data_IF_626020443522
#
_entry.id   IF_626020443522
#
_cell.length_a   1.000
_cell.length_b   1.000
_cell.length_c   1.000
_cell.angle_alpha   90.00
_cell.angle_beta   90.00
_cell.angle_gamma   90.00
#
_symmetry.space_group_name_H-M   'P 1'
#
loop_
_entity.id
_entity.type
_entity.pdbx_description
1 polymer ?
#
# COMPACT_ATOMS: atom_id res chain seq x y z
N UNK A 1 -11.27 12.15 1.32
CA UNK A 1 -12.24 11.19 1.81
C UNK A 1 -12.33 9.77 0.66
N UNK A 2 -11.24 8.85 0.66
CA UNK A 2 -11.34 7.55 -0.79
C UNK A 2 -12.50 7.32 -1.03
N UNK A 3 -13.67 7.32 0.30
CA UNK A 3 -15.51 6.98 -0.37
C UNK A 3 -16.14 7.90 -1.58
N UNK A 4 -15.61 9.13 -1.71
CA UNK A 4 -16.20 10.25 -2.46
C UNK A 4 -15.71 9.91 -3.88
N UNK A 5 -14.62 8.62 -4.17
CA UNK A 5 -14.27 7.95 -5.71
C UNK A 5 -14.67 7.12 -6.07
N UNK A 6 -15.74 6.36 -4.90
CA UNK A 6 -16.17 5.08 -5.07
C UNK A 6 -17.79 5.54 -5.47
N UNK A 7 -17.79 5.02 -6.84
CA UNK A 7 -19.41 5.31 -7.69
C UNK A 7 -20.75 4.43 -6.93
N UNK A 8 -21.75 5.67 -6.49
CA UNK A 8 -22.90 5.52 -5.96
C UNK A 8 -23.68 3.95 -5.78
N UNK A 9 -23.16 3.41 -7.15
CA UNK A 9 -23.98 1.92 -7.21
C UNK A 9 -23.11 0.75 -6.52
N UNK A 10 -21.86 1.15 -5.81
CA UNK A 10 -20.71 0.31 -5.22
C UNK A 10 -21.13 0.92 -3.45
N UNK A 11 -21.44 1.71 -2.95
CA UNK A 11 -22.25 2.24 -1.87
C UNK A 11 -23.43 1.60 -0.84
N UNK A 12 -23.15 0.73 0.03
CA UNK A 12 -24.00 0.13 0.31
C UNK A 12 -24.21 0.41 2.05
N UNK A 13 -25.18 0.52 2.53
CA UNK A 13 -25.69 0.81 4.03
C UNK A 13 -25.50 -0.87 4.31
N UNK A 14 -24.44 -0.92 5.77
CA UNK A 14 -23.86 -2.24 6.46
C UNK A 14 -25.06 -3.19 7.24
N UNK A 15 -25.43 -4.32 6.53
CA UNK A 15 -26.51 -5.31 6.90
C UNK A 15 -25.67 -6.20 7.97
N UNK A 16 -25.05 -7.24 7.58
CA UNK A 16 -24.19 -8.55 7.84
C UNK A 16 -22.99 -8.78 7.37
N UNK A 17 -22.18 -9.08 7.93
CA UNK A 17 -21.11 -10.00 7.34
C UNK A 17 -21.32 -10.47 6.10
N UNK A 18 -22.20 -11.45 6.11
CA UNK A 18 -22.53 -12.58 4.87
C UNK A 18 -22.90 -11.72 3.93
N UNK A 19 -24.11 -10.77 4.28
CA UNK A 19 -24.36 -9.51 3.24
C UNK A 19 -23.21 -8.94 2.49
N UNK A 20 -22.01 -8.34 3.41
CA UNK A 20 -20.78 -8.20 2.51
C UNK A 20 -20.14 -9.20 1.78
N UNK A 21 -19.87 -10.14 2.28
CA UNK A 21 -19.41 -11.67 1.62
C UNK A 21 -20.74 -11.43 0.07
N UNK A 22 -21.21 -11.90 0.32
CA UNK A 22 -22.26 -11.54 -0.98
C UNK A 22 -22.29 -10.52 -2.33
N UNK A 23 -22.59 -9.46 -1.40
CA UNK A 23 -22.31 -7.71 -2.06
C UNK A 23 -20.77 -7.81 -2.99
N UNK A 24 -19.61 -8.41 -2.56
CA UNK A 24 -18.23 -8.46 -3.47
C UNK A 24 -18.24 -10.24 -4.13
N UNK A 25 -18.70 -10.97 -3.66
CA UNK A 25 -18.62 -12.05 -4.17
C UNK A 25 -19.58 -11.49 -5.88
N UNK A 26 -20.92 -11.11 -5.72
CA UNK A 26 -21.90 -10.50 -6.62
C UNK A 26 -21.00 -9.73 -7.48
N UNK A 27 -20.43 -8.49 -6.77
CA UNK A 27 -19.61 -7.68 -7.64
C UNK A 27 -18.41 -8.33 -8.82
N UNK A 28 -17.91 -9.01 -8.07
CA UNK A 28 -16.49 -9.68 -9.13
C UNK A 28 -17.40 -10.64 -10.12
N UNK A 29 -18.08 -11.60 -10.03
CA UNK A 29 -19.23 -12.32 -10.75
C UNK A 29 -20.02 -11.59 -11.75
N UNK A 30 -20.05 -10.07 -11.93
CA UNK A 30 -20.58 -9.39 -12.65
C UNK A 30 -19.58 -8.50 -13.12
N UNK A 31 -18.28 -8.43 -13.20
CA UNK A 31 -17.56 -7.67 -13.86
C UNK A 31 -16.39 -8.04 -14.32
N UNK A 32 -15.29 -7.19 -14.83
CA UNK A 32 -14.28 -7.97 -15.52
C UNK A 32 -12.94 -7.93 -14.37
N UNK A 33 -11.86 -8.51 -14.31
CA UNK A 33 -11.11 -8.75 -13.73
C UNK A 33 -10.16 -7.73 -12.62
N UNK A 34 -10.91 -6.33 -12.77
CA UNK A 34 -10.24 -5.13 -12.74
C UNK A 34 -10.47 -5.16 -10.60
N UNK A 35 -9.92 -4.01 -10.45
CA UNK A 35 -10.00 -3.77 -9.21
C UNK A 35 -11.18 -3.11 -8.26
N UNK A 36 -11.61 -3.70 -7.28
CA UNK A 36 -12.80 -2.90 -6.99
C UNK A 36 -12.94 -2.38 -6.11
N UNK A 37 -13.84 -1.40 -5.65
CA UNK A 37 -14.05 -0.55 -4.47
C UNK A 37 -15.16 -0.76 -3.84
N UNK A 38 -15.80 -1.33 -2.19
CA UNK A 38 -17.22 -1.33 -1.92
C UNK A 38 -16.38 -0.13 -0.75
N UNK A 39 -18.14 0.69 -0.36
CA UNK A 39 -17.93 1.25 0.45
C UNK A 39 -19.17 0.90 1.33
N UNK A 40 -19.44 0.42 2.29
CA UNK A 40 -20.41 0.14 3.91
C UNK A 40 -20.61 1.51 5.21
N UNK A 41 -21.39 2.14 4.80
CA UNK A 41 -21.90 2.64 5.81
C UNK A 41 -22.78 2.01 6.84
N UNK A 42 -22.72 2.68 8.26
CA UNK A 42 -23.51 2.36 9.46
C UNK A 42 -22.93 0.85 10.13
N UNK A 43 -21.79 0.55 9.86
CA UNK A 43 -20.93 -0.45 10.60
C UNK A 43 -20.77 -0.18 12.05
N UNK A 44 -21.39 -1.10 12.67
CA UNK A 44 -21.31 -0.81 14.03
C UNK A 44 -19.86 -0.85 14.82
N UNK A 45 -19.82 0.14 15.74
CA UNK A 45 -18.36 0.25 16.21
C UNK A 45 -17.84 -1.28 17.22
N UNK A 46 -16.83 -1.70 16.29
CA UNK A 46 -16.32 -3.03 17.53
C UNK A 46 -16.69 -4.16 16.21
N UNK A 47 -17.36 -4.24 15.44
CA UNK A 47 -17.43 -4.93 14.67
C UNK A 47 -16.52 -5.47 13.30
N UNK A 48 -15.66 -4.74 13.15
CA UNK A 48 -14.40 -5.45 12.66
C UNK A 48 -13.77 -6.92 12.97
N UNK A 49 -14.03 -7.42 13.69
CA UNK A 49 -13.29 -8.46 14.25
C UNK A 49 -14.49 -9.90 13.93
N UNK A 50 -15.77 -9.46 13.62
CA UNK A 50 -16.88 -10.72 13.55
C UNK A 50 -16.51 -11.03 12.21
N UNK A 51 -16.61 -9.37 11.14
CA UNK A 51 -15.89 -9.27 9.65
C UNK A 51 -15.24 -9.94 9.33
N UNK A 52 -13.64 -9.71 9.97
CA UNK A 52 -12.87 -10.90 9.74
C UNK A 52 -12.69 -12.07 9.96
N UNK A 53 -13.40 -12.46 10.79
CA UNK A 53 -13.67 -14.24 10.94
C UNK A 53 -14.58 -14.80 10.35
N UNK A 54 -15.58 -13.84 9.87
CA UNK A 54 -15.98 -14.67 8.57
C UNK A 54 -15.79 -14.28 7.56
N UNK A 55 -14.78 -13.66 7.27
CA UNK A 55 -14.37 -13.34 5.65
C UNK A 55 -12.97 -14.57 5.77
N UNK A 56 -12.83 -14.84 7.19
CA UNK A 56 -11.57 -15.95 7.35
C UNK A 56 -12.20 -17.74 6.85
N UNK A 57 -13.30 -17.43 7.15
CA UNK A 57 -14.01 -18.92 7.23
C UNK A 57 -14.55 -19.04 5.40
N UNK A 58 -14.95 -17.73 5.10
CA UNK A 58 -15.44 -17.85 3.84
C UNK A 58 -14.82 -18.39 2.88
N UNK A 59 -15.55 -18.91 1.67
CA UNK A 59 -14.67 -19.27 0.19
C UNK A 59 -14.51 -18.59 -0.84
N UNK A 60 -14.27 -17.06 -0.06
CA UNK A 60 -13.84 -16.02 -0.95
C UNK A 60 -12.64 -16.85 -2.10
N UNK A 61 -12.43 -16.16 -3.41
CA UNK A 61 -11.50 -16.51 -4.11
C UNK A 61 -10.62 -15.22 -4.23
N UNK A 62 -10.92 -14.43 -3.80
CA UNK A 62 -10.15 -12.88 -3.78
C UNK A 62 -9.71 -12.54 -2.26
N UNK A 63 -8.79 -11.83 -2.50
CA UNK A 63 -8.33 -11.16 -1.55
C UNK A 63 -8.78 -9.68 -1.64
N UNK A 64 -9.21 -9.57 -0.52
CA UNK A 64 -9.88 -8.43 0.44
C UNK A 64 -8.63 -7.70 1.30
N UNK A 65 -9.55 -5.90 1.13
CA UNK A 65 -8.47 -5.02 2.17
C UNK A 65 -9.17 -4.33 2.68
N UNK A 66 -9.17 -4.33 3.72
CA UNK A 66 -10.04 -3.18 4.90
C UNK A 66 -9.67 -2.05 5.13
N UNK A 67 -10.37 -0.91 4.90
CA UNK A 67 -9.65 0.63 5.58
C UNK A 67 -11.52 1.27 6.84
N UNK A 68 -10.95 1.33 7.48
CA UNK A 68 -12.21 1.84 8.44
C UNK A 68 -12.00 3.11 8.87
N UNK A 69 -12.96 3.56 9.19
CA UNK A 69 -13.24 4.96 9.96
C UNK A 69 -13.90 4.63 10.75
N UNK A 70 -13.87 3.99 12.13
CA UNK A 70 -15.00 3.48 13.29
C UNK A 70 -15.76 4.49 13.48
N UNK A 71 -15.14 6.54 13.96
CA UNK A 71 -15.95 7.25 13.68
C UNK A 71 -17.48 7.81 13.52
N UNK A 72 -17.19 7.27 11.74
CA UNK A 72 -18.24 7.30 11.18
C UNK A 72 -18.88 5.97 10.59
N UNK A 73 -18.53 4.90 11.10
CA UNK A 73 -19.00 3.81 11.02
C UNK A 73 -19.10 3.57 9.80
N UNK A 74 -17.74 3.49 8.93
CA UNK A 74 -17.25 3.38 7.79
C UNK A 74 -16.46 2.70 7.30
N UNK A 75 -16.48 1.59 6.58
CA UNK A 75 -16.05 0.43 6.14
C UNK A 75 -15.48 0.70 4.45
N UNK A 76 -14.27 0.89 4.04
CA UNK A 76 -14.25 0.39 2.73
C UNK A 76 -13.19 -1.22 2.59
N UNK A 77 -14.08 -1.44 1.33
CA UNK A 77 -13.82 -3.05 1.18
C UNK A 77 -13.16 -2.86 -0.28
N UNK A 78 -11.78 -3.36 -0.49
CA UNK A 78 -10.62 -3.14 -1.28
C UNK A 78 -10.82 -4.82 -2.17
N UNK A 79 -10.92 -5.20 -3.30
CA UNK A 79 -11.36 -6.07 -4.03
C UNK A 79 -9.93 -6.36 -4.45
N UNK A 80 -9.21 -7.36 -4.35
CA UNK A 80 -7.69 -7.23 -5.32
C UNK A 80 -8.08 -8.51 -5.99
N UNK A 81 -7.81 -8.26 -7.64
CA UNK A 81 -7.96 -9.67 -8.21
C UNK A 81 -6.66 -9.53 -8.58
N UNK A 82 -6.62 -11.42 -8.30
CA UNK A 82 -6.10 -12.29 -8.60
C UNK A 82 -4.51 -12.11 -8.36
N UNK A 83 -3.85 -13.24 -9.41
CA UNK A 83 -2.15 -13.68 -9.49
C UNK A 83 -1.36 -12.23 -10.08
N UNK A 84 -2.17 -11.38 -10.88
CA UNK A 84 -1.45 -10.60 -11.54
C UNK A 84 -0.99 -9.16 -10.65
N UNK A 85 -2.10 -8.87 -9.84
CA UNK A 85 -1.68 -7.88 -8.78
C UNK A 85 -0.31 -8.36 -7.25
N UNK A 86 -0.68 -9.76 -7.11
CA UNK A 86 0.04 -10.69 -6.67
C UNK A 86 1.85 -10.34 -7.05
N UNK A 87 1.59 -10.82 -8.15
CA UNK A 87 2.97 -11.15 -8.84
C UNK A 87 3.42 -9.47 -9.32
N UNK A 88 2.87 -8.54 -9.73
CA UNK A 88 3.53 -6.99 -9.13
C UNK A 88 4.17 -6.89 -7.62
N UNK A 89 3.09 -6.61 -7.03
CA UNK A 89 3.41 -6.54 -5.53
C UNK A 89 4.70 -7.73 -5.15
N UNK A 90 4.64 -8.95 -5.00
CA UNK A 90 5.72 -9.36 -4.62
C UNK A 90 7.14 -9.27 -5.34
N UNK A 91 6.99 -8.79 -6.61
CA UNK A 91 8.44 -8.86 -7.70
C UNK A 91 8.98 -7.63 -7.14
N UNK A 92 8.13 -6.64 -6.49
CA UNK A 92 8.73 -5.58 -6.17
C UNK A 92 9.32 -5.21 -4.88
N UNK A 93 8.54 -6.23 -4.06
CA UNK A 93 8.90 -6.02 -2.94
C UNK A 93 10.19 -7.04 -2.24
N UNK A 94 10.66 -8.09 -2.80
CA UNK A 94 11.67 -8.93 -3.52
C UNK A 94 12.79 -8.12 -3.93
N UNK A 95 12.98 -7.02 -4.83
CA UNK A 95 13.69 -6.55 -5.31
C UNK A 95 14.23 -5.86 -4.53
N UNK A 96 12.77 -4.53 -4.07
CA UNK A 96 13.36 -4.16 -2.56
C UNK A 96 14.22 -4.43 -1.51
N UNK A 97 13.60 -5.50 -0.61
CA UNK A 97 14.19 -6.49 0.22
C UNK A 97 15.48 -6.45 -0.19
N UNK A 98 15.63 -7.32 -1.27
CA UNK A 98 17.18 -7.93 -1.39
C UNK A 98 18.47 -7.19 -1.76
N UNK A 99 17.84 -5.54 -2.03
CA UNK A 99 18.62 -4.37 -2.00
C UNK A 99 19.17 -3.57 -0.71
N UNK A 100 18.14 -3.69 0.26
CA UNK A 100 18.03 -3.46 1.45
C UNK A 100 18.85 -4.69 2.69
N UNK A 101 19.01 -5.79 2.46
CA UNK A 101 19.95 -6.58 2.77
C UNK A 101 21.20 -6.39 2.14
N UNK A 102 21.54 -6.39 1.22
CA UNK A 102 22.82 -6.05 0.09
C UNK A 102 23.24 -4.46 0.89
N UNK A 103 22.68 -3.46 1.98
CA UNK A 103 23.56 -2.64 2.43
C UNK A 103 24.58 -3.24 3.48
N UNK A 104 25.71 -2.71 3.24
CA UNK A 104 26.57 -2.86 4.46
C UNK A 104 25.98 -2.74 6.00
N UNK A 105 26.08 -4.02 6.85
CA UNK A 105 26.25 -4.22 7.94
C UNK A 105 24.26 -4.83 8.22
N UNK A 106 23.49 -5.08 7.20
CA UNK A 106 22.46 -5.27 7.26
C UNK A 106 22.34 -6.81 6.73
N UNK A 107 21.01 -7.57 7.50
CA UNK A 107 20.71 -8.64 7.36
C UNK A 107 19.11 -8.79 6.82
N UNK A 108 18.77 -10.05 6.78
CA UNK A 108 17.48 -10.74 6.51
C UNK A 108 16.81 -10.47 7.93
N UNK A 109 17.49 -10.03 8.68
CA UNK A 109 17.19 -9.41 10.40
C UNK A 109 16.66 -8.33 10.39
N UNK A 110 17.32 -7.89 9.35
CA UNK A 110 16.75 -6.03 9.80
C UNK A 110 16.27 -5.43 9.55
N UNK A 111 15.16 -6.03 8.84
CA UNK A 111 13.97 -5.36 8.44
C UNK A 111 12.92 -6.93 8.33
N UNK A 112 11.93 -6.56 8.67
CA UNK A 112 10.63 -7.47 8.46
C UNK A 112 9.68 -6.74 7.33
N UNK A 113 9.02 -7.89 6.63
CA UNK A 113 8.34 -7.44 5.16
C UNK A 113 6.75 -8.20 6.08
N UNK A 114 6.19 -7.44 5.35
CA UNK A 114 4.61 -7.95 6.10
C UNK A 114 3.34 -7.76 4.34
N UNK A 115 2.68 -8.70 4.28
CA UNK A 115 1.71 -8.75 2.99
C UNK A 115 0.62 -8.85 4.08
N UNK A 116 -0.36 -7.72 3.44
CA UNK A 116 -1.66 -7.45 4.20
C UNK A 116 -1.99 -7.18 5.82
N UNK A 117 -0.82 -6.62 6.11
CA UNK A 117 -1.35 -6.16 7.70
C UNK A 117 -1.78 -5.34 7.85
N UNK A 118 -2.61 -5.15 8.91
CA UNK A 118 -3.91 -4.04 9.25
C UNK A 118 -2.94 -3.22 10.33
N UNK A 119 -3.07 -1.40 10.03
CA UNK A 119 -2.76 -0.51 10.92
C UNK A 119 -3.48 -0.07 11.81
N UNK A 120 -4.09 -0.14 13.31
CA UNK A 120 -4.76 0.28 13.96
C UNK A 120 -4.23 1.88 14.34
N UNK A 121 -5.39 2.96 14.43
CA UNK A 121 -5.14 4.07 14.87
C UNK A 121 -6.02 3.90 16.37
N UNK A 122 -5.93 3.29 17.48
CA UNK A 122 -6.62 3.56 18.71
C UNK A 122 -7.89 3.14 18.29
N UNK A 123 -8.59 2.56 17.91
CA UNK A 123 -9.48 1.67 17.00
C UNK A 123 -10.65 3.30 16.52
N UNK A 124 -10.15 4.19 16.65
CA UNK A 124 -10.86 5.24 15.81
C UNK A 124 -10.91 4.81 13.91
N UNK A 125 -9.32 4.54 13.64
CA UNK A 125 -9.57 4.15 12.12
C UNK A 125 -8.45 2.90 11.67
N UNK A 126 -8.79 2.00 10.72
CA UNK A 126 -7.35 1.22 10.61
C UNK A 126 -7.79 0.91 9.25
N UNK A 127 -6.34 0.62 8.26
CA UNK A 127 -6.00 0.12 7.25
C UNK A 127 -5.33 -0.84 7.13
N UNK A 128 -5.17 -2.01 5.77
CA UNK A 128 -4.50 -3.16 5.16
C UNK A 128 -3.41 -2.29 4.03
N UNK A 129 -2.25 -2.55 4.47
CA UNK A 129 -1.70 -2.01 2.93
C UNK A 129 -1.28 -3.61 2.19
N UNK A 130 -0.91 -3.22 1.08
CA UNK A 130 0.02 -4.29 0.33
C UNK A 130 1.16 -5.19 0.86
N UNK A 131 1.97 -4.04 1.30
CA UNK A 131 3.76 -4.69 1.60
C UNK A 131 4.21 -3.93 2.34
N UNK A 132 4.43 -4.00 3.67
CA UNK A 132 5.04 -3.43 4.60
C UNK A 132 6.24 -3.70 5.06
N UNK A 133 7.10 -2.43 5.11
CA UNK A 133 8.59 -2.68 5.85
C UNK A 133 8.78 -1.81 7.05
N UNK A 134 9.05 -3.02 7.99
CA UNK A 134 9.50 -2.52 9.50
C UNK A 134 10.54 -2.94 9.77
N UNK A 135 11.40 -2.15 10.12
CA UNK A 135 12.48 -1.84 11.04
C UNK A 135 12.55 -3.00 11.80
N UNK A 136 13.74 -3.77 12.06
CA UNK A 136 13.35 -5.05 13.03
C UNK A 136 13.58 -4.93 14.61
N UNK A 137 14.19 -3.23 14.78
CA UNK A 137 14.27 -2.44 16.06
C UNK A 137 12.72 -2.19 16.91
N UNK A 138 11.88 -1.93 15.61
CA UNK A 138 10.02 -1.49 16.01
C UNK A 138 9.46 -3.08 15.94
N UNK A 139 9.92 -4.17 14.95
CA UNK A 139 9.21 -5.18 15.16
C UNK A 139 8.83 -6.11 16.68
N UNK A 140 9.74 -5.68 17.58
CA UNK A 140 9.64 -7.18 18.67
C UNK A 140 9.97 -7.88 18.86
N UNK A 141 10.32 -8.96 17.70
CA UNK A 141 9.74 -10.71 17.13
C UNK A 141 9.74 -11.61 18.01
N UNK A 142 10.12 -11.43 19.30
CA UNK A 142 10.07 -12.07 20.88
C UNK A 142 8.86 -11.42 21.48
N UNK A 143 7.84 -10.38 21.11
CA UNK A 143 6.97 -9.50 21.71
C UNK A 143 5.35 -9.72 20.72
N UNK A 144 5.56 -10.82 19.93
CA UNK A 144 4.26 -11.36 18.84
C UNK A 144 3.31 -12.01 19.73
N UNK A 145 2.53 -11.83 20.47
CA UNK A 145 1.87 -12.81 20.76
C UNK A 145 0.21 -13.35 19.97
N UNK A 146 0.28 -14.09 19.61
CA UNK A 146 -0.14 -14.97 18.39
C UNK A 146 -0.66 -14.59 17.04
N UNK A 147 -0.93 -14.83 15.66
CA UNK A 147 -1.07 -14.64 14.60
C UNK A 147 -2.37 -13.13 14.65
N UNK A 148 -3.10 -12.95 16.07
CA UNK A 148 -4.05 -12.31 15.91
C UNK A 148 -3.83 -10.69 16.72
N UNK A 149 -2.75 -10.49 16.84
CA UNK A 149 -2.29 -9.50 17.63
C UNK A 149 -2.01 -8.56 16.92
N UNK A 150 -2.54 -7.07 17.40
CA UNK A 150 -2.39 -6.26 16.53
C UNK A 150 -1.05 -5.33 16.60
N UNK A 151 -0.25 -5.23 15.12
CA UNK A 151 0.69 -4.68 15.53
C UNK A 151 0.97 -3.40 16.70
N UNK A 152 2.09 -3.18 18.09
CA UNK A 152 1.88 -2.21 18.85
C UNK A 152 1.60 -1.22 17.53
N UNK A 153 1.61 0.45 17.55
CA UNK A 153 1.83 1.47 17.63
C UNK A 153 3.65 2.07 17.10
N UNK A 154 4.25 1.44 17.58
CA UNK A 154 5.81 1.36 17.47
C UNK A 154 6.18 0.26 16.72
N UNK A 155 5.55 -0.66 16.13
CA UNK A 155 5.74 -1.49 14.81
C UNK A 155 4.90 -0.71 13.79
N UNK A 156 4.63 0.32 13.69
CA UNK A 156 4.43 1.20 12.11
C UNK A 156 5.85 0.69 11.21
N UNK A 157 4.94 0.64 9.88
CA UNK A 157 6.12 0.18 9.03
C UNK A 157 6.92 1.80 8.92
N UNK A 158 8.25 1.87 8.23
CA UNK A 158 9.17 2.81 8.14
C UNK A 158 8.46 3.15 6.51
N UNK A 159 8.22 2.35 5.43
CA UNK A 159 7.95 2.35 4.49
C UNK A 159 6.67 1.43 4.29
N UNK A 160 5.82 2.02 2.71
CA UNK A 160 4.47 1.30 2.36
C UNK A 160 5.26 1.10 0.84
N UNK A 161 4.53 -0.18 0.55
CA UNK A 161 4.34 -0.20 -1.01
C UNK A 161 2.62 -0.82 -1.29
N UNK A 162 2.01 0.69 -2.14
CA UNK A 162 0.94 -0.05 -2.54
C UNK A 162 0.87 -0.31 -4.33
N UNK A 163 -0.23 -1.09 -4.36
CA UNK A 163 -0.02 -1.36 -6.01
C UNK A 163 -1.79 -1.52 -6.83
N UNK A 164 -1.83 -1.26 -7.58
CA UNK A 164 -3.27 -0.94 -8.19
C UNK A 164 -3.30 -0.95 -9.91
N UNK A 165 -4.71 -0.81 -10.12
CA UNK A 165 -4.84 -1.10 -11.63
C UNK A 165 -4.95 -0.14 -11.93
N UNK A 166 -5.11 0.46 -13.35
CA UNK A 166 -5.53 1.72 -14.01
C UNK A 166 -6.71 2.90 -13.43
N UNK A 167 -7.69 2.06 -12.93
CA UNK A 167 -8.49 3.43 -12.27
C UNK A 167 -8.14 3.40 -10.28
N UNK A 168 -7.22 2.62 -10.29
CA UNK A 168 -6.65 2.56 -8.97
C UNK A 168 -5.60 4.28 -8.63
N UNK A 169 -5.33 5.25 -9.41
CA UNK A 169 -4.18 6.11 -9.04
C UNK A 169 -4.57 6.86 -7.85
N UNK A 170 -5.63 7.39 -7.73
CA UNK A 170 -6.23 8.36 -6.74
C UNK A 170 -7.00 7.94 -5.47
N UNK A 171 -6.75 6.61 -5.74
CA UNK A 171 -7.21 5.57 -4.43
C UNK A 171 -5.53 5.46 -3.86
N UNK A 172 -4.37 5.19 -4.83
CA UNK A 172 -3.26 4.89 -4.53
C UNK A 172 -2.56 6.36 -3.62
N UNK A 173 -2.76 7.31 -4.21
CA UNK A 173 -2.43 8.49 -3.71
C UNK A 173 -2.99 8.74 -2.58
N UNK A 174 -4.15 8.64 -1.99
CA UNK A 174 -4.82 8.74 -1.30
C UNK A 174 -4.26 7.66 0.12
N UNK A 175 -3.99 6.43 0.10
CA UNK A 175 -3.47 5.43 0.53
C UNK A 175 -1.58 6.00 0.92
N UNK A 176 -0.86 6.42 0.07
CA UNK A 176 0.09 7.52 0.44
C UNK A 176 -0.26 8.28 1.50
N UNK A 177 -0.77 8.97 1.26
CA UNK A 177 -1.55 10.04 2.49
C UNK A 177 -1.77 9.58 3.60
N UNK A 178 -2.82 8.49 3.45
CA UNK A 178 -3.42 7.99 4.67
C UNK A 178 -1.80 7.60 5.74
N UNK A 179 -1.40 6.79 4.97
CA UNK A 179 0.10 6.33 5.58
C UNK A 179 1.01 7.69 6.36
N UNK A 180 1.20 8.31 5.75
CA UNK A 180 2.31 9.37 5.85
C UNK A 180 1.59 10.19 6.92
N UNK A 181 0.56 10.39 7.02
CA UNK A 181 -0.33 11.25 7.80
C UNK A 181 -0.48 11.05 8.87
N UNK A 182 -1.08 9.34 9.04
CA UNK A 182 -1.30 8.74 10.28
C UNK A 182 -0.77 8.26 11.28
N UNK A 183 0.73 7.77 10.44
CA UNK A 183 1.64 7.33 11.25
C UNK A 183 2.01 7.49 12.61
N UNK A 184 2.27 9.56 12.69
CA UNK A 184 2.88 10.02 13.54
C UNK A 184 4.58 10.06 13.22
N UNK A 185 4.78 10.05 11.48
CA UNK A 185 6.14 10.34 10.94
C UNK A 185 6.85 8.83 11.37
N UNK A 186 6.09 7.69 11.69
CA UNK A 186 6.91 6.29 11.58
C UNK A 186 7.00 6.02 10.33
N UNK A 187 5.99 5.66 9.37
CA UNK A 187 6.03 5.60 8.03
C UNK A 187 6.36 6.84 7.31
N UNK A 188 7.73 6.88 6.49
CA UNK A 188 8.51 7.90 6.22
C UNK A 188 8.40 8.18 4.79
N UNK A 189 8.38 6.66 3.79
CA UNK A 189 8.19 6.45 2.52
C UNK A 189 7.01 5.62 2.13
N UNK A 190 6.72 5.89 0.97
CA UNK A 190 5.50 5.08 -0.04
C UNK A 190 5.63 5.40 -1.19
N UNK A 191 5.91 4.34 -1.79
CA UNK A 191 6.12 3.74 -2.87
C UNK A 191 4.42 3.39 -3.45
N UNK A 192 4.11 3.99 -4.54
CA UNK A 192 2.71 3.53 -4.80
C UNK A 192 3.25 3.09 -6.53
N UNK A 193 2.74 2.05 -6.90
CA UNK A 193 2.94 1.10 -8.14
C UNK A 193 1.17 0.90 -8.72
N UNK A 194 1.06 1.84 -10.03
CA UNK A 194 0.02 1.11 -10.95
C UNK A 194 0.61 0.58 -11.83
N UNK A 195 -0.34 -0.37 -12.56
CA UNK A 195 -0.09 -1.29 -13.74
C UNK A 195 -1.67 -0.55 -15.08
N UNK A 196 -0.94 0.58 -15.70
CA UNK A 196 -2.34 0.75 -16.63
C UNK A 196 -2.33 -0.16 -17.36
N UNK A 197 -3.43 -0.43 -18.40
CA UNK A 197 -4.20 -1.29 -19.35
C UNK A 197 -4.35 -0.65 -20.44
N UNK A 198 -4.42 1.06 -20.37
CA UNK A 198 -4.78 0.92 -21.52
C UNK A 198 -4.03 2.67 -21.81
N UNK A 199 -2.72 3.20 -22.26
CA UNK A 199 -2.25 1.91 -22.76
C UNK A 199 -1.55 1.05 -21.97
N UNK A 200 -0.93 0.15 -21.73
CA UNK A 200 -0.26 -0.81 -20.94
C UNK A 200 0.84 -0.06 -20.65
N UNK A 201 1.30 0.34 -19.34
CA UNK A 201 2.43 0.23 -18.95
C UNK A 201 2.08 0.40 -17.33
N UNK A 202 3.61 0.43 -16.29
CA UNK A 202 3.94 0.45 -15.38
C UNK A 202 3.88 2.35 -14.68
N UNK A 203 3.52 3.42 -14.09
CA UNK A 203 3.37 3.89 -13.14
C UNK A 203 4.00 3.88 -11.68
N UNK A 204 4.97 4.73 -11.21
CA UNK A 204 5.30 4.47 -9.93
C UNK A 204 5.79 6.05 -9.71
N UNK A 205 4.73 6.17 -8.39
CA UNK A 205 5.14 7.42 -7.54
C UNK A 205 5.89 6.61 -5.93
N UNK A 206 6.98 7.61 -5.74
CA UNK A 206 7.37 7.67 -4.67
C UNK A 206 6.87 9.00 -3.21
N UNK A 207 6.47 8.54 -2.13
CA UNK A 207 5.68 9.54 -1.65
C UNK A 207 6.56 9.84 -0.32
N UNK A 208 6.49 11.27 0.23
CA UNK A 208 7.43 11.65 1.25
C UNK A 208 6.18 12.64 1.77
N UNK A 209 6.93 13.02 3.14
CA UNK A 209 6.50 14.34 4.16
C UNK A 209 7.55 14.87 3.43
N UNK A 210 7.26 16.43 3.22
CA UNK A 210 7.63 17.36 2.92
C UNK A 210 7.75 18.76 3.30
N UNK A 211 8.76 19.56 3.96
CA UNK A 211 8.42 20.88 4.47
C UNK A 211 7.86 21.83 3.68
N UNK A 212 6.74 22.14 3.34
CA UNK A 212 6.30 23.44 3.20
C UNK A 212 5.78 24.91 3.16
N UNK A 213 7.10 25.95 2.82
CA UNK A 213 6.87 27.38 3.12
C UNK A 213 6.14 27.83 2.75
N UNK A 214 5.00 28.31 3.31
CA UNK A 214 3.90 28.98 2.84
C UNK A 214 4.66 30.84 2.43
N UNK A 215 4.59 31.46 1.91
CA UNK A 215 5.70 32.30 1.32
C UNK A 215 4.93 33.83 1.99
N UNK A 216 3.34 33.71 2.14
CA UNK A 216 2.40 34.87 2.70
C UNK A 216 2.08 35.33 4.11
N UNK A 217 2.47 33.99 4.89
CA UNK A 217 2.23 34.08 6.13
C UNK A 217 3.54 33.24 7.54
N UNK A 218 3.61 34.01 8.71
CA UNK A 218 4.79 33.74 9.49
C UNK A 218 4.04 32.70 10.21
N UNK A 219 3.34 31.48 9.13
CA UNK A 219 3.53 30.06 10.05
C UNK A 219 4.46 29.11 9.99
N UNK A 220 4.53 28.67 11.36
CA UNK A 220 5.73 27.36 10.68
C UNK A 220 5.71 26.36 10.01
N UNK A 221 6.53 26.37 9.07
CA UNK A 221 6.81 25.17 8.34
C UNK A 221 5.71 24.12 8.32
N UNK A 222 5.13 23.53 7.55
CA UNK A 222 4.06 22.33 7.68
C UNK A 222 4.75 21.71 6.83
N UNK A 223 4.74 20.41 7.35
CA UNK A 223 4.98 18.81 6.32
C UNK A 223 3.63 18.39 5.70
N UNK A 224 3.82 18.06 4.60
CA UNK A 224 2.82 17.77 3.93
C UNK A 224 3.38 16.63 3.01
N UNK A 225 2.30 15.66 2.87
CA UNK A 225 2.54 14.15 1.63
C UNK A 225 2.79 15.00 0.32
N UNK A 226 4.08 14.24 0.02
CA UNK A 226 4.04 15.03 -1.46
C UNK A 226 5.08 14.00 -2.00
N UNK A 227 4.47 14.03 -3.69
CA UNK A 227 5.23 12.96 -4.95
C UNK A 227 6.45 13.59 -4.80
N UNK A 228 7.43 12.89 -4.94
CA UNK A 228 8.31 13.10 -4.66
C UNK A 228 9.81 12.20 -5.66
N UNK A 229 9.20 11.99 -5.93
CA UNK A 229 9.79 10.91 -7.66
C UNK A 229 8.66 10.51 -8.20
N UNK A 230 8.80 10.00 -9.66
CA UNK A 230 7.91 9.90 -10.54
C UNK A 230 8.53 9.13 -12.09
N UNK A 231 8.49 7.54 -11.86
CA UNK A 231 8.81 6.94 -13.30
C UNK A 231 7.24 6.12 -14.27
N UNK A 232 7.55 6.56 -15.27
CA UNK A 232 6.43 5.66 -16.17
C UNK A 232 7.23 5.15 -16.97
N UNK A 233 6.88 3.29 -16.63
CA UNK A 233 7.89 2.21 -18.27
C UNK A 233 6.43 2.42 -18.93
N UNK A 234 7.21 2.15 -20.71
CA UNK A 234 5.95 1.61 -21.50
C UNK A 234 6.61 0.03 -21.95
N UNK A 235 5.88 -0.62 -22.34
CA UNK A 235 6.24 -1.88 -23.02
C UNK A 235 7.36 -2.47 -23.80
N UNK A 236 8.15 -1.20 -24.14
CA UNK A 236 9.27 -1.62 -24.59
C UNK A 236 10.40 -1.11 -23.54
N UNK A 237 9.86 -0.93 -22.20
CA UNK A 237 10.97 -0.92 -21.00
C UNK A 237 11.52 0.57 -21.35
N UNK A 238 11.36 1.62 -21.93
CA UNK A 238 11.52 2.83 -21.62
C UNK A 238 11.15 3.41 -20.37
N UNK A 239 12.23 4.02 -20.12
CA UNK A 239 11.60 4.86 -18.55
C UNK A 239 11.58 6.12 -18.52
N UNK A 240 10.42 7.10 -18.93
CA UNK A 240 10.59 8.07 -18.62
C UNK A 240 10.41 8.97 -17.16
N UNK A 241 11.34 9.84 -16.47
CA UNK A 241 11.41 10.40 -15.08
C UNK A 241 12.13 11.75 -15.46
N UNK A 242 11.90 12.09 -14.35
CA UNK A 242 12.45 13.48 -14.24
C UNK A 242 13.71 13.36 -13.36
N UNK A 243 14.24 11.92 -12.84
CA UNK A 243 15.24 11.60 -11.80
C UNK A 243 15.69 10.01 -12.97
N UNK A 244 16.94 10.33 -12.79
CA UNK A 244 18.00 9.12 -13.63
C UNK A 244 18.33 7.60 -12.87
N UNK A 245 16.98 7.71 -11.19
CA UNK A 245 17.11 6.39 -10.70
C UNK A 245 16.20 6.67 -9.91
N UNK A 246 15.56 5.78 -9.26
CA UNK A 246 14.40 5.76 -8.16
C UNK A 246 15.20 5.55 -7.10
N UNK A 247 15.28 5.92 -5.33
CA UNK A 247 16.22 6.36 -5.05
C UNK A 247 15.02 6.28 -3.37
N UNK A 248 15.13 5.16 -2.57
CA UNK A 248 14.89 5.33 -1.47
C UNK A 248 15.85 5.17 -0.27
N UNK A 249 16.00 6.66 0.07
CA UNK A 249 16.95 7.11 1.75
C UNK A 249 16.78 5.97 2.38
N UNK A 250 17.91 6.06 2.89
CA UNK A 250 18.46 5.11 4.14
C UNK A 250 17.69 5.43 5.25
N UNK A 251 17.49 6.47 5.83
CA UNK A 251 16.48 7.06 6.95
C UNK A 251 15.33 7.06 6.80
N UNK A 252 14.43 6.90 5.40
CA UNK A 252 13.30 6.47 5.44
C UNK A 252 13.17 4.44 5.52
N UNK A 253 14.06 4.05 5.73
CA UNK A 253 13.97 2.77 5.47
C UNK A 253 14.29 2.04 7.35
N UNK A 254 15.31 2.41 8.10
CA UNK A 254 15.92 2.60 9.36
C UNK A 254 16.08 3.75 10.22
N UNK A 255 16.09 3.02 11.44
CA UNK A 255 15.65 4.74 12.56
C UNK A 255 16.93 5.28 13.00
N UNK A 256 18.15 4.30 12.55
CA UNK A 256 19.11 4.20 13.21
C UNK A 256 20.30 4.79 12.43
N UNK A 257 21.10 5.84 12.39
CA UNK A 257 21.87 6.41 11.90
C UNK A 257 22.30 5.08 11.74
N UNK A 258 23.38 4.92 10.58
CA UNK A 258 24.80 4.05 9.94
C UNK A 258 25.54 4.36 9.43
N UNK A 259 26.80 4.75 9.88
CA UNK A 259 28.13 5.58 9.46
C UNK A 259 28.24 4.64 7.88
N UNK A 260 27.91 3.81 7.56
CA UNK A 260 27.88 3.05 6.11
C UNK A 260 26.37 3.26 5.53
N UNK A 261 26.13 3.92 5.78
CA UNK A 261 24.38 4.38 5.15
C UNK A 261 24.22 4.72 4.11
N UNK A 262 23.42 3.88 3.08
CA UNK A 262 23.75 3.91 1.90
C UNK A 262 22.34 3.69 1.27
N UNK A 263 21.60 4.91 0.39
CA UNK A 263 20.21 4.57 -0.15
C UNK A 263 20.35 3.34 -1.27
N UNK A 264 18.95 2.85 -0.82
CA UNK A 264 18.12 2.01 -2.01
C UNK A 264 18.00 2.95 -3.53
N UNK A 265 18.95 2.28 -4.49
CA UNK A 265 18.82 2.99 -5.87
C UNK A 265 18.42 1.62 -6.63
N UNK A 266 17.58 1.94 -7.52
CA UNK A 266 16.89 1.16 -8.66
C UNK A 266 17.51 1.96 -9.93
N UNK A 267 18.31 1.78 -10.81
CA UNK A 267 18.60 2.18 -11.84
C UNK A 267 17.67 2.05 -13.09
N UNK A 268 17.81 2.87 -14.13
CA UNK A 268 16.81 2.52 -15.11
C UNK A 268 16.20 1.05 -15.79
N UNK A 269 17.50 0.95 -16.10
CA UNK A 269 18.03 -0.18 -16.67
C UNK A 269 17.18 -1.71 -15.59
N UNK A 270 17.32 -1.74 -14.35
CA UNK A 270 16.64 -2.69 -12.98
C UNK A 270 15.36 -2.61 -13.01
N UNK A 271 14.53 -0.93 -13.23
CA UNK A 271 13.71 -0.55 -13.32
C UNK A 271 12.54 -1.06 -15.19
N UNK A 272 13.53 -1.39 -15.70
CA UNK A 272 13.26 -1.76 -17.48
C UNK A 272 12.79 -3.33 -16.63
N UNK A 273 14.22 -4.19 -16.40
CA UNK A 273 13.97 -5.91 -15.98
C UNK A 273 13.41 -6.03 -15.16
N UNK A 274 12.35 -5.06 -14.33
CA UNK A 274 11.14 -5.28 -13.35
C UNK A 274 10.02 -5.34 -14.08
N UNK A 275 9.64 -4.79 -15.29
CA UNK A 275 8.82 -3.96 -16.04
C UNK A 275 8.30 -5.04 -16.92
N UNK A 276 9.45 -5.45 -17.82
CA UNK A 276 8.89 -6.05 -19.64
C UNK A 276 8.91 -7.59 -18.75
N UNK A 277 9.12 -8.41 -17.57
CA UNK A 277 8.55 -9.59 -17.62
C UNK A 277 6.95 -9.62 -16.96
N UNK A 278 6.50 -7.98 -16.37
CA UNK A 278 5.30 -8.03 -15.99
C UNK A 278 4.43 -7.96 -17.14
N UNK A 279 4.87 -6.90 -18.12
CA UNK A 279 4.03 -6.75 -19.74
C UNK A 279 3.79 -8.27 -20.15
N UNK A 280 5.20 -9.50 -19.94
CA UNK A 280 4.36 -10.21 -20.89
C UNK A 280 3.26 -10.83 -20.33
N UNK A 281 3.30 -11.08 -18.58
CA UNK A 281 2.28 -11.76 -18.07
C UNK A 281 0.77 -11.18 -18.27
N UNK A 282 0.88 -10.08 -18.32
CA UNK A 282 -0.21 -8.98 -18.75
C UNK A 282 -0.40 -9.38 -20.20
N UNK A 283 -0.14 -9.31 -21.58
CA UNK A 283 -0.11 -9.23 -22.53
C UNK A 283 -1.03 -10.35 -23.12
N UNK A 284 -0.60 -11.75 -22.24
CA UNK A 284 -1.67 -12.79 -22.48
C UNK A 284 -2.94 -13.20 -22.79
N UNK A 285 -3.88 -12.35 -22.31
CA UNK A 285 -4.93 -12.00 -22.10
C UNK A 285 -6.25 -11.38 -22.93
N UNK A 286 -5.61 -10.55 -23.98
CA UNK A 286 -6.11 -10.06 -25.07
C UNK A 286 -6.37 -10.59 -26.57
#
# INVERSE_FOLDING_TARGET
MQAALIPDKNKFEYQSPEDMIRRIQTTVDSGSADEYFLYFHGVPHGYLFEIDREFSTSKLRYSVRFTTENSLGALICRILPGARHLALTYTLSMKIGLKIRAIPGHTYRSIDEFSGMRFDIRNIRSKEGHEAFVPATRSKRDAWPSMNAWPSMDAWPSMMLEVGYSEALDFLRLDAKWWLINSAGKTRFVIIVQLMTDPLAIHIECWAMVTSYHRQTIKAPTLIPTCVQLFDIDTEGTVTSASSELRIPYGCIFDEPNENAVDVVFTNAELTSFALPMFSLFSHDF
#
